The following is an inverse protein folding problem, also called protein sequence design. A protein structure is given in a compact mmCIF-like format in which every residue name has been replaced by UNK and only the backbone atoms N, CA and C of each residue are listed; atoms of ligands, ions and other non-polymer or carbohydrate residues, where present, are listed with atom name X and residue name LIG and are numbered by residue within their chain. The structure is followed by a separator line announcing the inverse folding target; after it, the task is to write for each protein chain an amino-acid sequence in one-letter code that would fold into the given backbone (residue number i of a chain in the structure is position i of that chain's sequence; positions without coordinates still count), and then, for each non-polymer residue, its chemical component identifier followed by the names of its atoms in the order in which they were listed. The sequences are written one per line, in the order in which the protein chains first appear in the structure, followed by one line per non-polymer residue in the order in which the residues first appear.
data_IF_907422299919
#
_entry.id   IF_907422299919
#
_cell.length_a   1.000
_cell.length_b   1.000
_cell.length_c   1.000
_cell.angle_alpha   90.00
_cell.angle_beta   90.00
_cell.angle_gamma   90.00
#
_symmetry.space_group_name_H-M   'P 1'
#
loop_
_entity.id
_entity.type
_entity.pdbx_description
1 polymer ?
#
# COMPACT_ATOMS: atom_id res chain seq x y z
N UNK A 1 -5.34 -20.86 5.43
CA UNK A 1 -6.37 -20.12 5.44
C UNK A 1 -6.16 -18.85 4.56
N UNK A 2 -7.36 -18.83 3.22
CA UNK A 2 -7.37 -17.78 2.43
C UNK A 2 -8.22 -16.45 3.08
N UNK A 3 -7.97 -15.31 3.38
CA UNK A 3 -8.60 -14.48 3.37
C UNK A 3 -8.36 -13.58 2.07
N UNK A 4 -9.59 -13.28 1.40
CA UNK A 4 -10.15 -12.51 0.28
C UNK A 4 -10.71 -11.16 0.84
N UNK A 5 -9.88 -10.32 1.10
CA UNK A 5 -10.65 -9.33 1.51
C UNK A 5 -11.23 -8.60 0.52
N UNK A 6 -12.75 -8.90 0.61
CA UNK A 6 -13.61 -7.55 0.04
C UNK A 6 -13.56 -6.29 0.31
N UNK A 7 -14.11 -5.76 -1.39
CA UNK A 7 -13.80 -3.90 -1.07
C UNK A 7 -14.23 -3.66 -0.12
N UNK A 8 -13.37 -2.77 0.48
CA UNK A 8 -13.48 -2.15 2.02
C UNK A 8 -13.38 -0.48 1.95
N UNK A 9 -14.75 0.14 2.07
CA UNK A 9 -14.42 1.54 1.56
C UNK A 9 -14.71 2.00 3.07
N UNK A 10 -13.89 2.51 3.77
CA UNK A 10 -13.85 3.20 5.45
C UNK A 10 -13.39 4.57 5.67
N UNK A 11 -14.26 5.48 5.58
CA UNK A 11 -14.00 7.03 6.10
C UNK A 11 -13.42 6.62 7.29
N UNK A 12 -12.55 7.32 7.32
CA UNK A 12 -11.99 8.08 8.90
C UNK A 12 -10.95 6.35 9.69
N UNK A 13 -11.11 5.41 9.54
CA UNK A 13 -10.27 4.35 10.10
C UNK A 13 -9.15 3.88 9.49
N UNK A 14 -8.00 3.75 9.87
CA UNK A 14 -7.19 2.86 9.36
C UNK A 14 -7.37 1.77 9.03
N UNK A 15 -6.78 1.39 7.76
CA UNK A 15 -6.98 0.28 7.73
C UNK A 15 -5.72 -1.15 7.77
N UNK A 16 -6.33 -1.57 8.46
CA UNK A 16 -4.88 -3.24 8.60
C UNK A 16 -5.09 -4.27 7.96
N UNK A 17 -4.57 -4.20 7.14
CA UNK A 17 -4.09 -5.73 6.41
C UNK A 17 -3.58 -7.16 7.39
N UNK A 18 -3.87 -8.00 7.23
CA UNK A 18 -3.13 -9.05 7.94
C UNK A 18 -1.33 -8.98 8.09
N UNK A 19 -0.77 -8.81 8.88
CA UNK A 19 0.66 -8.64 9.18
C UNK A 19 1.14 -10.29 8.50
N UNK A 20 0.97 -11.33 8.91
CA UNK A 20 1.51 -12.53 8.58
C UNK A 20 0.67 -13.47 7.80
N UNK A 21 0.65 -13.79 6.65
CA UNK A 21 -0.42 -14.19 5.45
C UNK A 21 0.66 -15.13 4.84
N UNK A 22 0.14 -16.19 3.85
CA UNK A 22 0.59 -16.25 2.80
C UNK A 22 0.25 -15.92 1.57
N UNK A 23 -0.96 -15.07 1.91
CA UNK A 23 -1.32 -14.64 0.23
C UNK A 23 -2.01 -12.83 0.57
N UNK A 24 -1.81 -11.58 0.47
CA UNK A 24 -2.89 -10.98 1.18
C UNK A 24 -2.93 -10.01 -0.52
N UNK A 25 -4.26 -10.31 -0.66
CA UNK A 25 -4.99 -9.14 -1.95
C UNK A 25 -6.37 -8.09 -1.26
N UNK A 26 -5.90 -7.22 -1.86
CA UNK A 26 -6.83 -5.85 -1.75
C UNK A 26 -6.69 -5.40 -3.07
N UNK A 27 -8.22 -5.39 -3.29
CA UNK A 27 -8.85 -4.82 -4.02
C UNK A 27 -8.51 -3.39 -4.70
N UNK A 28 -9.39 -2.47 -3.64
CA UNK A 28 -8.75 -0.92 -4.30
C UNK A 28 -9.35 -0.20 -2.94
N UNK A 29 -8.50 0.77 -2.62
CA UNK A 29 -8.08 1.50 -1.67
C UNK A 29 -8.48 3.33 -2.20
N UNK A 30 -9.31 3.25 -1.19
CA UNK A 30 -9.82 5.23 -1.35
C UNK A 30 -9.78 5.39 0.13
N UNK A 31 -8.69 6.46 0.37
CA UNK A 31 -8.86 7.09 1.53
C UNK A 31 -8.85 8.72 1.85
N UNK A 32 -9.60 9.23 2.88
CA UNK A 32 -9.14 11.15 2.65
C UNK A 32 -9.14 10.81 4.36
N UNK A 33 -7.84 12.13 4.81
CA UNK A 33 -7.73 12.26 6.11
C UNK A 33 -7.67 10.93 6.94
N UNK A 34 -7.32 9.60 6.26
CA UNK A 34 -7.00 8.37 6.84
C UNK A 34 -5.99 7.53 6.23
N UNK A 35 -4.59 7.28 7.26
CA UNK A 35 -3.34 6.47 6.62
C UNK A 35 -4.15 5.03 6.27
N UNK A 36 -3.14 4.68 5.40
CA UNK A 36 -3.57 3.28 4.82
C UNK A 36 -2.22 1.99 5.71
N UNK A 37 -2.71 1.29 6.09
CA UNK A 37 -1.32 0.46 6.82
C UNK A 37 -1.38 -0.65 6.73
N UNK A 38 -0.13 -1.00 6.37
CA UNK A 38 -0.04 -1.73 5.18
C UNK A 38 0.01 -3.78 5.63
N UNK A 39 0.12 -4.68 4.67
CA UNK A 39 0.39 -5.71 4.66
C UNK A 39 1.92 -6.06 4.85
N UNK A 40 2.60 -6.57 5.93
CA UNK A 40 4.02 -7.37 6.29
C UNK A 40 4.24 -8.44 6.45
N UNK A 41 5.68 -8.72 5.97
CA UNK A 41 5.69 -10.20 6.02
C UNK A 41 5.35 -11.41 5.01
N UNK A 42 4.61 -11.17 4.07
CA UNK A 42 3.71 -12.01 3.43
C UNK A 42 4.52 -12.19 2.22
N UNK A 43 4.28 -13.82 1.85
CA UNK A 43 4.75 -14.42 0.15
C UNK A 43 4.35 -13.55 -0.99
N UNK A 44 3.32 -13.20 -1.20
CA UNK A 44 2.75 -12.96 -1.88
C UNK A 44 1.51 -11.23 -1.51
N UNK A 45 2.07 -10.09 -1.74
CA UNK A 45 1.09 -9.26 -1.74
C UNK A 45 0.35 -8.57 -2.83
N UNK A 46 -0.66 -8.60 -3.07
CA UNK A 46 -1.19 -7.59 -4.50
C UNK A 46 -2.12 -6.88 -4.40
N UNK A 47 -2.16 -5.34 -4.57
CA UNK A 47 -2.83 -4.57 -3.55
C UNK A 47 -3.57 -3.74 -5.57
N UNK A 48 -4.54 -3.69 -5.68
CA UNK A 48 -5.16 -3.06 -7.01
C UNK A 48 -4.91 -1.37 -6.84
N UNK A 49 -6.16 -0.29 -7.30
CA UNK A 49 -6.05 0.67 -7.35
C UNK A 49 -6.01 1.25 -6.03
N UNK A 50 -4.98 1.99 -5.69
CA UNK A 50 -5.24 2.99 -4.67
C UNK A 50 -5.45 4.61 -5.28
N UNK A 51 -6.71 5.19 -4.34
CA UNK A 51 -6.70 6.77 -4.44
C UNK A 51 -6.78 7.53 -2.66
N UNK A 52 -5.49 8.11 -2.97
CA UNK A 52 -5.40 8.86 -1.17
C UNK A 52 -5.08 10.08 -1.40
N UNK A 53 -5.97 10.57 -0.53
CA UNK A 53 -5.78 12.35 -0.24
C UNK A 53 -5.84 12.79 1.32
N UNK A 54 -4.73 14.10 1.23
CA UNK A 54 -4.53 14.03 2.51
C UNK A 54 -4.46 12.53 3.82
N UNK A 55 -3.85 11.95 2.93
CA UNK A 55 -3.66 10.57 3.41
C UNK A 55 -2.33 9.73 3.07
N UNK A 56 -1.41 9.66 3.94
CA UNK A 56 -0.25 8.68 3.43
C UNK A 56 -0.06 7.58 3.32
N UNK A 57 0.41 6.89 1.69
CA UNK A 57 0.63 5.71 1.20
C UNK A 57 2.00 4.74 2.32
N UNK A 58 1.50 4.81 3.36
CA UNK A 58 2.56 3.82 3.60
C UNK A 58 3.23 1.98 3.02
N UNK A 59 4.12 1.61 2.78
CA UNK A 59 4.20 0.55 1.68
C UNK A 59 4.13 -0.56 2.17
N UNK A 60 3.58 -1.73 1.83
CA UNK A 60 4.16 -3.17 1.78
C UNK A 60 5.58 -3.19 2.10
N UNK A 61 6.38 -3.66 3.41
CA UNK A 61 7.60 -4.40 3.46
C UNK A 61 7.62 -6.24 4.06
N UNK A 62 9.01 -6.44 3.93
CA UNK A 62 9.47 -7.94 3.98
C UNK A 62 8.54 -8.45 3.32
N UNK A 63 8.05 -8.62 2.41
CA UNK A 63 7.52 -9.55 1.19
C UNK A 63 8.03 -9.95 0.01
N UNK A 64 7.79 -11.55 -0.22
CA UNK A 64 9.03 -11.96 -1.35
C UNK A 64 8.61 -10.98 -2.63
N UNK A 65 7.06 -11.17 -3.02
CA UNK A 65 6.46 -10.30 -3.85
C UNK A 65 5.29 -9.26 -3.53
N UNK A 66 5.64 -8.36 -4.29
CA UNK A 66 4.51 -6.90 -4.03
C UNK A 66 4.38 -6.52 -5.50
N UNK A 67 2.65 -6.68 -5.65
CA UNK A 67 2.02 -5.95 -6.75
C UNK A 67 1.35 -5.08 -6.69
N UNK A 68 1.49 -3.65 -6.93
CA UNK A 68 0.52 -2.55 -6.84
C UNK A 68 0.23 -1.82 -7.94
N UNK A 69 -1.91 -2.04 -8.09
CA UNK A 69 -2.11 -1.58 -9.58
C UNK A 69 -2.00 0.07 -9.58
N UNK A 70 -2.61 0.85 -9.95
CA UNK A 70 -1.93 2.29 -9.81
C UNK A 70 -2.56 3.21 -8.92
N UNK A 71 -1.49 4.45 -8.87
CA UNK A 71 -1.45 5.17 -7.25
C UNK A 71 -2.06 6.37 -7.77
N UNK A 72 -2.79 7.13 -6.95
CA UNK A 72 -2.97 8.30 -7.00
C UNK A 72 -3.19 9.08 -6.29
N UNK A 73 -2.57 9.92 -5.96
CA UNK A 73 -1.95 10.99 -4.48
C UNK A 73 -2.20 11.96 -4.64
N UNK A 74 -2.81 12.90 -3.43
CA UNK A 74 -3.06 14.03 -3.35
C UNK A 74 -2.85 14.85 -1.99
N UNK A 75 -1.82 15.74 -2.21
CA UNK A 75 -1.51 16.30 -0.41
C UNK A 75 -1.24 14.98 0.23
N UNK A 76 -0.34 13.91 -0.34
CA UNK A 76 -0.21 12.80 0.18
C UNK A 76 1.15 12.38 0.19
N UNK A 77 2.00 12.32 0.63
CA UNK A 77 3.35 11.62 0.65
C UNK A 77 3.42 10.17 0.31
N UNK A 78 3.98 9.75 -0.69
CA UNK A 78 4.64 8.44 -0.90
C UNK A 78 6.24 7.83 -0.48
N UNK A 79 5.91 6.79 0.21
CA UNK A 79 7.04 6.15 0.37
C UNK A 79 7.04 4.78 -0.41
N UNK A 80 8.29 4.60 -1.16
CA UNK A 80 8.47 3.31 -1.99
C UNK A 80 8.51 1.99 -0.94
N UNK A 81 8.27 0.84 -1.39
CA UNK A 81 8.23 -0.06 -0.63
C UNK A 81 9.60 -0.59 -0.74
N UNK A 82 10.33 -1.25 0.49
CA UNK A 82 11.22 -1.68 1.37
C UNK A 82 11.40 -2.92 1.62
N UNK A 83 12.70 -3.69 1.46
CA UNK A 83 13.11 -5.22 1.87
C UNK A 83 12.02 -5.84 1.14
N UNK A 84 11.27 -5.88 -0.10
CA UNK A 84 10.61 -6.47 -0.84
C UNK A 84 11.61 -7.13 -2.09
N UNK A 85 11.41 -8.72 -1.85
CA UNK A 85 12.35 -9.29 -2.65
C UNK A 85 12.07 -8.48 -4.49
N UNK A 86 10.80 -8.40 -4.87
CA UNK A 86 9.97 -8.04 -5.65
C UNK A 86 9.06 -7.18 -5.86
N UNK A 87 8.95 -5.78 -6.59
CA UNK A 87 8.27 -4.85 -6.44
C UNK A 87 8.15 -4.22 -7.35
N UNK A 88 6.31 -4.27 -8.00
CA UNK A 88 5.69 -3.94 -9.20
C UNK A 88 4.80 -3.20 -9.19
N UNK A 89 5.06 -1.62 -9.74
CA UNK A 89 3.92 -0.70 -9.41
C UNK A 89 3.49 -0.32 -10.53
N UNK A 90 2.03 -0.44 -10.90
CA UNK A 90 1.52 0.29 -12.05
C UNK A 90 1.86 2.18 -12.44
N UNK A 91 1.04 2.68 -12.88
CA UNK A 91 1.04 4.26 -12.80
C UNK A 91 1.27 4.69 -11.45
N UNK A 92 1.69 5.88 -11.14
CA UNK A 92 2.07 6.55 -9.65
C UNK A 92 1.56 8.11 -10.10
N UNK A 93 0.74 8.34 -9.76
CA UNK A 93 0.46 9.66 -10.17
C UNK A 93 0.66 10.60 -8.75
N UNK A 94 1.26 11.48 -8.89
CA UNK A 94 1.25 12.27 -7.48
C UNK A 94 0.94 14.06 -8.28
N UNK A 95 0.27 14.57 -7.38
CA UNK A 95 -0.31 15.76 -7.28
C UNK A 95 -0.06 16.84 -5.46
N UNK A 96 0.72 17.84 -5.92
CA UNK A 96 1.23 18.18 -4.52
C UNK A 96 1.49 16.94 -3.24
N UNK A 97 2.60 16.41 -3.59
CA UNK A 97 2.81 14.76 -2.65
C UNK A 97 4.54 15.10 -2.44
N UNK A 98 5.17 14.74 -1.80
CA UNK A 98 6.44 14.31 -1.46
C UNK A 98 6.58 12.87 -1.90
N UNK A 99 8.06 12.78 -3.29
CA UNK A 99 8.48 11.68 -3.48
C UNK A 99 9.16 11.38 -1.77
N UNK A 100 9.23 10.29 -0.94
CA UNK A 100 10.03 10.06 0.14
C UNK A 100 11.22 8.63 -0.15
N UNK A 101 11.98 8.85 -0.59
CA UNK A 101 12.93 7.35 -0.64
C UNK A 101 13.35 7.31 0.64
N UNK A 102 13.04 5.73 0.65
CA UNK A 102 13.69 4.59 1.85
C UNK A 102 15.37 4.92 2.22
N UNK A 103 15.43 5.28 3.44
CA UNK A 103 16.58 5.44 4.18
C UNK A 103 17.03 3.96 3.28
N UNK A 104 17.93 3.85 3.42
CA UNK A 104 18.59 2.86 3.47
C UNK A 104 19.13 2.05 4.78
N UNK A 105 18.55 0.82 4.81
CA UNK A 105 19.53 -0.12 6.16
C UNK A 105 20.63 -0.32 5.95
N UNK A 106 21.40 0.06 7.44
CA UNK A 106 22.67 -0.12 7.38
C UNK A 106 22.79 -1.22 8.23
#
# INVERSE_FOLDING_TARGET
MRFAATLLVLAGLAVAAPVTDKRTNIGYIQLSNSDFVKPENNKRTQIGNIQLSNSDFVKPENNKRTQIGNIQLSNSDFVKPENNKRTNIGNLQLANTNFVEPKPST
#
